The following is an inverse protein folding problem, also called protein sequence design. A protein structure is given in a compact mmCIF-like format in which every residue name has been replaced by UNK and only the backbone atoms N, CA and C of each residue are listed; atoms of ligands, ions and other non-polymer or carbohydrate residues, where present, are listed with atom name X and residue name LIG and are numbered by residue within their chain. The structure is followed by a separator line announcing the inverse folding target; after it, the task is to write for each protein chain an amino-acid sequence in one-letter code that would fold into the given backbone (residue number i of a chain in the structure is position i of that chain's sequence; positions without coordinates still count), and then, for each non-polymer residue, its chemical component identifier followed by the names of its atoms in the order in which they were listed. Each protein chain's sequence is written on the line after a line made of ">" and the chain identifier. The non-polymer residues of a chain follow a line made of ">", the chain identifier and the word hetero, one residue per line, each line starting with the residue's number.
data_IF_526635993305
#
_entry.id   IF_526635993305
#
_cell.length_a   1.000
_cell.length_b   1.000
_cell.length_c   1.000
_cell.angle_alpha   90.00
_cell.angle_beta   90.00
_cell.angle_gamma   90.00
#
_symmetry.space_group_name_H-M   'P 1'
#
loop_
_entity.id
_entity.type
_entity.pdbx_description
1 polymer ?
#
# COMPACT_ATOMS: atom_id res chain seq x y z
N UNK A 1 11.86 2.91 -16.82
CA UNK A 1 11.43 2.13 -15.12
C UNK A 1 9.94 2.68 -15.50
N UNK A 2 9.52 2.19 -14.55
CA UNK A 2 8.01 2.30 -13.80
C UNK A 2 7.52 2.67 -12.34
N UNK A 3 5.95 2.77 -11.90
CA UNK A 3 5.54 2.96 -10.76
C UNK A 3 4.70 2.46 -10.64
N UNK A 4 4.78 1.68 -9.27
CA UNK A 4 3.43 0.85 -8.61
C UNK A 4 2.55 1.46 -7.87
N UNK A 5 1.40 1.38 -7.94
CA UNK A 5 0.68 1.83 -6.94
C UNK A 5 -0.26 0.46 -6.46
N UNK A 6 -0.49 0.62 -4.55
CA UNK A 6 -1.16 -0.23 -3.92
C UNK A 6 -2.49 0.35 -3.47
N UNK A 7 -3.67 -0.28 -3.91
CA UNK A 7 -4.73 0.00 -3.39
C UNK A 7 -5.44 -1.08 -2.40
N UNK A 8 -5.61 -1.07 -1.74
CA UNK A 8 -5.89 -1.33 -0.34
C UNK A 8 -7.81 -1.55 -0.27
N UNK A 9 -8.36 -2.69 -0.65
CA UNK A 9 -9.83 -2.45 -1.20
C UNK A 9 -10.84 -3.07 0.08
N UNK A 10 -11.80 -2.38 1.13
CA UNK A 10 -12.86 -2.65 1.72
C UNK A 10 -13.63 -3.63 1.01
N UNK A 11 -14.19 -4.81 1.17
CA UNK A 11 -14.99 -5.95 0.84
C UNK A 11 -16.29 -5.68 0.81
N UNK A 12 -16.48 -4.80 2.12
CA UNK A 12 -18.20 -4.81 1.86
C UNK A 12 -18.50 -3.32 0.97
N UNK A 13 -17.52 -2.73 0.76
CA UNK A 13 -17.56 -2.02 -0.63
C UNK A 13 -17.60 -2.22 -1.77
N UNK A 14 -17.35 -3.45 -2.08
CA UNK A 14 -17.30 -4.03 -3.49
C UNK A 14 -18.81 -3.93 -4.30
N UNK A 15 -19.99 -4.07 -4.03
CA UNK A 15 -20.89 -3.64 -4.48
C UNK A 15 -20.72 -2.48 -5.30
N UNK A 16 -20.67 -1.41 -4.34
CA UNK A 16 -20.59 0.00 -4.87
C UNK A 16 -19.17 0.24 -6.13
N UNK A 17 -18.41 -0.49 -5.62
CA UNK A 17 -17.38 -0.51 -6.92
C UNK A 17 -17.90 -1.20 -8.48
N UNK A 18 -18.85 -1.96 -7.84
CA UNK A 18 -19.38 -2.79 -9.30
C UNK A 18 -20.62 -2.33 -9.86
N UNK A 19 -21.62 -1.38 -9.07
CA UNK A 19 -22.16 -0.30 -9.90
C UNK A 19 -21.30 0.95 -10.44
N UNK A 20 -20.24 1.29 -10.09
CA UNK A 20 -19.77 2.43 -10.37
C UNK A 20 -18.18 2.63 -10.40
N UNK A 21 -17.91 1.40 -11.48
CA UNK A 21 -16.87 0.97 -11.91
C UNK A 21 -15.78 2.55 -12.62
N UNK A 22 -16.37 2.82 -13.37
CA UNK A 22 -15.69 4.35 -13.91
C UNK A 22 -15.40 5.53 -12.58
N UNK A 23 -15.93 5.88 -12.02
CA UNK A 23 -15.87 6.26 -11.02
C UNK A 23 -14.74 6.11 -10.10
N UNK A 24 -14.71 4.75 -9.80
CA UNK A 24 -13.80 3.83 -8.89
C UNK A 24 -11.99 4.09 -9.61
N UNK A 25 -11.91 3.89 -10.65
CA UNK A 25 -10.95 4.20 -11.73
C UNK A 25 -10.47 5.43 -11.60
N UNK A 26 -10.84 6.70 -11.85
CA UNK A 26 -11.24 7.82 -12.24
C UNK A 26 -10.56 8.08 -10.18
N UNK A 27 -11.47 7.68 -9.73
CA UNK A 27 -10.88 8.02 -8.00
C UNK A 27 -9.51 7.80 -8.01
N UNK A 28 -9.07 6.01 -8.20
CA UNK A 28 -7.81 5.63 -8.02
C UNK A 28 -6.69 6.49 -8.89
N UNK A 29 -7.20 6.92 -10.61
CA UNK A 29 -5.91 7.64 -11.10
C UNK A 29 -5.71 9.31 -10.13
N UNK A 30 -6.61 9.63 -9.78
CA UNK A 30 -6.20 11.02 -8.88
C UNK A 30 -5.66 10.78 -7.93
N UNK A 31 -5.62 9.47 -7.23
CA UNK A 31 -5.22 9.34 -5.75
C UNK A 31 -3.48 8.71 -6.20
N UNK A 32 -3.43 8.14 -7.02
CA UNK A 32 -2.06 7.36 -7.51
C UNK A 32 -1.09 8.26 -7.15
N UNK A 33 -0.86 9.44 -7.18
CA UNK A 33 0.16 10.83 -6.81
C UNK A 33 0.38 10.28 -5.37
N UNK A 34 -0.68 10.85 -4.69
CA UNK A 34 -0.99 11.50 -3.65
C UNK A 34 -1.61 10.65 -2.21
N UNK A 35 -1.78 9.58 -2.84
CA UNK A 35 -2.53 8.45 -1.63
C UNK A 35 -3.92 8.92 -1.52
N UNK A 36 -4.34 8.12 -0.31
CA UNK A 36 -5.97 8.61 0.22
C UNK A 36 -6.65 7.83 -0.27
N UNK A 37 -7.85 8.21 1.28
CA UNK A 37 -9.30 6.85 1.05
C UNK A 37 -9.87 7.39 -0.57
N UNK A 38 -10.87 6.38 -0.60
CA UNK A 38 -11.64 6.92 -2.00
C UNK A 38 -13.21 6.29 -1.28
N UNK A 39 -14.26 7.43 -1.27
CA UNK A 39 -15.42 7.35 -1.89
C UNK A 39 -15.67 7.03 -3.19
N UNK A 40 -16.64 5.95 -3.14
CA UNK A 40 -17.87 5.70 -4.40
C UNK A 40 -19.00 5.23 -4.17
N UNK A 41 -19.84 5.87 -4.80
CA UNK A 41 -21.62 5.73 -4.69
C UNK A 41 -21.69 6.19 -2.96
N UNK A 42 -22.24 5.23 -2.49
CA UNK A 42 -22.81 5.87 -0.67
C UNK A 42 -21.89 5.42 0.04
N UNK A 43 -20.37 4.74 -0.25
CA UNK A 43 -19.89 4.19 0.41
C UNK A 43 -18.31 5.15 0.89
N UNK A 44 -18.52 5.81 2.33
CA UNK A 44 -17.49 6.56 2.14
C UNK A 44 -16.04 6.34 2.32
N UNK A 45 -15.52 5.09 2.36
CA UNK A 45 -14.52 4.97 2.27
C UNK A 45 -14.73 3.17 1.66
N UNK A 46 -14.32 2.99 0.23
CA UNK A 46 -14.60 1.94 -0.77
C UNK A 46 -13.06 1.23 -0.51
N UNK A 47 -11.90 1.94 -0.56
CA UNK A 47 -10.45 1.64 -0.91
C UNK A 47 -9.70 2.83 -0.71
N UNK A 48 -8.57 2.24 0.06
CA UNK A 48 -7.16 3.23 0.10
C UNK A 48 -5.96 3.62 -1.00
N UNK A 49 -5.77 4.45 -1.18
CA UNK A 49 -4.68 4.09 -2.46
C UNK A 49 -3.34 4.68 -1.69
N UNK A 50 -2.34 4.02 -1.43
CA UNK A 50 -1.03 4.11 -1.02
C UNK A 50 -0.41 5.15 -2.62
N UNK A 51 0.25 6.22 -1.96
CA UNK A 51 1.13 6.68 -3.14
C UNK A 51 1.93 5.96 -3.54
N UNK A 52 1.95 6.29 -5.37
CA UNK A 52 3.13 5.41 -5.97
C UNK A 52 4.47 5.68 -5.59
N UNK A 53 5.09 4.54 -5.77
CA UNK A 53 6.69 4.62 -5.31
C UNK A 53 7.14 3.86 -6.55
N UNK A 54 8.19 4.30 -6.41
CA UNK A 54 9.46 3.83 -7.66
C UNK A 54 9.24 2.38 -7.92
N UNK A 55 9.26 1.25 -9.09
CA UNK A 55 8.86 0.39 -9.41
C UNK A 55 10.20 -0.71 -8.36
N UNK A 56 11.62 -0.21 -8.35
CA UNK A 56 12.58 -0.56 -7.07
C UNK A 56 12.05 -0.65 -6.20
N UNK A 57 11.31 0.40 -5.13
CA UNK A 57 10.84 0.16 -4.18
C UNK A 57 10.16 -0.61 -3.42
N UNK A 58 10.37 -0.86 -2.33
CA UNK A 58 9.16 -2.34 -1.48
C UNK A 58 8.71 -1.29 -0.79
N UNK A 59 7.37 -1.50 -0.64
CA UNK A 59 6.26 -1.19 0.70
C UNK A 59 6.22 -2.21 1.42
N UNK A 60 6.40 -1.38 2.93
CA UNK A 60 5.68 -2.52 4.25
C UNK A 60 4.11 -1.79 4.30
N UNK A 61 3.18 -2.74 4.25
CA UNK A 61 1.66 -1.93 4.67
C UNK A 61 1.30 -2.99 5.50
N UNK A 62 0.46 -1.92 6.27
CA UNK A 62 -0.11 -2.73 7.66
C UNK A 62 -2.01 -2.44 7.51
N UNK A 63 -2.54 -3.40 7.46
CA UNK A 63 -3.67 -3.21 7.55
C UNK A 63 -4.83 -3.73 8.22
N UNK A 64 -5.40 -3.43 9.06
CA UNK A 64 -6.15 -3.80 10.08
C UNK A 64 -7.44 -2.31 10.48
N UNK A 65 -8.41 -3.05 11.78
CA UNK A 65 -9.09 -1.76 12.10
C UNK A 65 -10.20 -0.77 11.19
N UNK A 66 -10.19 -1.66 9.70
CA UNK A 66 -11.08 -0.52 8.78
C UNK A 66 -9.88 0.20 8.08
N UNK A 67 -8.27 0.46 8.08
CA UNK A 67 -7.54 1.22 7.70
C UNK A 67 -6.25 0.30 7.03
N UNK A 68 -5.62 0.97 6.20
CA UNK A 68 -4.08 0.92 5.93
C UNK A 68 -3.37 2.10 5.99
N UNK A 69 -2.16 1.46 6.03
CA UNK A 69 -0.68 2.37 6.48
C UNK A 69 0.12 2.08 5.99
N UNK A 70 0.77 2.88 4.99
CA UNK A 70 1.69 2.38 4.83
C UNK A 70 3.26 2.72 5.61
N UNK A 71 3.61 1.88 6.34
CA UNK A 71 4.36 2.08 7.81
C UNK A 71 5.87 2.34 6.98
N UNK A 72 6.35 1.65 5.99
CA UNK A 72 7.89 1.85 5.89
C UNK A 72 7.79 1.51 4.10
N UNK A 73 9.09 2.22 3.47
CA UNK A 73 9.38 2.40 2.05
C UNK A 73 11.00 2.23 2.07
N UNK A 74 11.30 0.69 1.63
CA UNK A 74 12.83 0.69 1.16
C UNK A 74 13.28 0.73 0.06
N UNK A 75 14.33 0.38 0.21
CA UNK A 75 14.92 1.07 -0.98
C UNK A 75 16.45 -0.12 -1.07
N UNK A 76 16.29 -0.72 -2.69
CA UNK A 76 17.71 -1.40 -2.84
C UNK A 76 16.85 -2.72 -2.05
N UNK A 77 16.29 -2.65 -1.11
CA UNK A 77 15.97 -4.50 -0.18
C UNK A 77 16.07 -5.67 -0.85
N UNK A 78 16.69 -5.59 -2.50
CA UNK A 78 16.71 -7.11 -2.90
C UNK A 78 15.18 -7.81 -3.52
N UNK A 79 15.10 -8.81 -3.72
CA UNK A 79 13.94 -9.28 -4.14
C UNK A 79 13.11 -9.69 -3.20
N UNK A 80 11.92 -9.04 -3.14
CA UNK A 80 10.99 -9.03 -1.48
C UNK A 80 10.36 -9.83 -1.39
N UNK A 81 10.01 -10.81 -2.65
CA UNK A 81 9.16 -12.28 -2.11
C UNK A 81 10.17 -13.66 -2.28
N UNK A 82 11.49 -13.14 -1.66
CA UNK A 82 12.84 -14.14 -0.80
C UNK A 82 12.92 -13.94 0.43
N UNK A 83 13.32 -14.77 0.85
CA UNK A 83 13.28 -14.45 2.62
C UNK A 83 14.81 -13.71 3.13
N UNK A 84 15.60 -13.47 2.15
CA UNK A 84 16.77 -12.98 2.30
C UNK A 84 16.43 -11.39 1.79
N UNK A 85 15.31 -11.25 1.05
CA UNK A 85 14.99 -9.91 0.30
C UNK A 85 14.14 -9.49 1.63
N UNK A 86 12.72 -9.66 2.21
CA UNK A 86 11.97 -9.78 2.69
C UNK A 86 12.91 -9.14 4.49
N UNK A 87 13.86 -10.13 4.98
CA UNK A 87 14.97 -9.85 6.19
C UNK A 87 15.42 -8.71 6.07
N UNK A 88 16.51 -7.98 4.52
CA UNK A 88 16.46 -6.85 4.55
C UNK A 88 15.29 -5.69 4.56
N UNK A 89 14.26 -6.39 4.04
CA UNK A 89 13.32 -5.08 4.01
C UNK A 89 13.11 -4.79 5.39
N UNK A 90 13.00 -5.32 6.50
CA UNK A 90 12.59 -5.28 7.80
C UNK A 90 13.66 -5.25 8.74
N UNK A 91 15.28 -5.31 8.15
CA UNK A 91 16.20 -4.74 9.01
C UNK A 91 16.16 -3.57 8.61
N UNK A 92 15.93 -2.83 7.18
CA UNK A 92 15.80 -1.15 6.86
C UNK A 92 14.83 -0.74 8.18
N UNK A 93 13.78 -1.43 8.13
CA UNK A 93 12.72 -0.43 8.84
C UNK A 93 13.01 -0.46 10.64
N UNK A 94 13.45 -2.09 11.09
CA UNK A 94 13.61 -1.69 12.41
C UNK A 94 15.55 -0.76 12.20
N UNK A 95 16.04 -0.32 11.56
CA UNK A 95 17.06 0.34 11.81
C UNK A 95 16.73 2.04 11.53
N UNK A 96 15.17 2.06 10.81
CA UNK A 96 15.12 3.40 10.72
C UNK A 96 14.56 3.95 11.54
N UNK A 97 13.76 2.92 12.98
CA UNK A 97 13.37 3.36 14.08
C UNK A 97 13.96 3.29 15.21
N UNK A 98 15.41 2.97 14.79
CA UNK A 98 16.51 2.58 15.80
C UNK A 98 16.21 1.84 16.55
N UNK A 99 15.77 0.39 16.31
CA UNK A 99 15.53 -0.76 16.61
C UNK A 99 16.55 -1.96 16.03
N UNK A 100 16.90 -3.06 16.80
CA UNK A 100 18.08 -4.06 15.66
C UNK A 100 16.96 -5.65 15.97
N UNK A 101 17.05 -5.60 14.65
CA UNK A 101 16.75 -7.00 14.10
C UNK A 101 17.44 -7.92 14.47
N UNK A 102 16.57 -9.28 15.33
CA UNK A 102 17.26 -10.13 16.08
C UNK A 102 16.42 -11.76 15.80
N UNK A 103 17.47 -12.51 15.32
CA UNK A 103 16.82 -13.35 15.02
C UNK A 103 16.62 -14.49 16.45
N UNK A 104 15.39 -15.03 16.87
CA UNK A 104 15.51 -16.58 17.92
C UNK A 104 16.17 -17.37 17.62
#
# INVERSE_FOLDING_TARGET
>A
MGFNTTVVIRNDGLAEIGMHAEEFVMAVKSRMATGGEIAVGRHANVATVHAADHADAVVLIAVGGNYSTKVYTGTYAGPHHTEDGAAALLKQWAESLGYRLTRP
#
